data_IF_446818494645
#
_entry.id   IF_446818494645
#
_cell.length_a   1.000
_cell.length_b   1.000
_cell.length_c   1.000
_cell.angle_alpha   90.00
_cell.angle_beta   90.00
_cell.angle_gamma   90.00
#
_symmetry.space_group_name_H-M   'P 1'
#
loop_
_entity.id
_entity.type
_entity.pdbx_description
1 polymer ?
#
# COMPACT_ATOMS: atom_id res chain seq x y z
N UNK A 1 16.20 1.55 -1.99
CA UNK A 1 15.31 0.74 -1.81
C UNK A 1 15.41 -0.51 -0.91
N UNK A 2 16.91 -1.51 -1.18
CA UNK A 2 16.98 -2.11 0.50
C UNK A 2 16.91 -1.39 1.60
N UNK A 3 17.00 -0.21 1.92
CA UNK A 3 17.15 0.90 2.69
C UNK A 3 15.37 0.75 3.98
N UNK A 4 14.69 0.22 3.33
CA UNK A 4 13.50 0.39 3.63
C UNK A 4 13.03 -1.59 4.36
N UNK A 5 13.84 -2.17 3.83
CA UNK A 5 13.86 -3.75 4.38
C UNK A 5 14.65 -4.08 6.09
N UNK A 6 15.57 -3.03 5.69
CA UNK A 6 16.61 -3.28 6.93
C UNK A 6 15.53 -1.79 7.82
N UNK A 7 14.81 -2.27 8.34
CA UNK A 7 14.40 -1.31 9.70
C UNK A 7 15.56 -1.00 10.65
N UNK A 8 16.16 0.11 10.81
CA UNK A 8 17.26 0.72 11.69
C UNK A 8 16.39 -0.03 13.03
N UNK A 9 17.79 -1.17 13.36
CA UNK A 9 17.64 -1.50 14.71
C UNK A 9 16.96 -3.14 14.77
N UNK A 10 17.08 -3.15 13.89
CA UNK A 10 17.32 -5.08 13.62
C UNK A 10 15.69 -5.57 13.92
N UNK A 11 14.88 -5.07 12.97
CA UNK A 11 13.20 -4.89 12.51
C UNK A 11 12.87 -5.22 11.87
N UNK A 12 11.69 -5.90 11.58
CA UNK A 12 11.08 -6.44 9.70
C UNK A 12 10.40 -5.75 9.63
N UNK A 13 10.31 -4.75 8.86
CA UNK A 13 8.86 -4.31 7.80
C UNK A 13 7.71 -5.22 7.28
N UNK A 14 7.06 -5.98 7.45
CA UNK A 14 5.97 -7.26 7.22
C UNK A 14 5.08 -6.39 6.32
N UNK A 15 4.84 -5.15 6.90
CA UNK A 15 4.00 -4.60 5.83
C UNK A 15 3.97 -3.65 4.25
N UNK A 16 5.59 -3.47 3.92
CA UNK A 16 5.95 -3.72 2.72
C UNK A 16 5.84 -4.91 1.80
N UNK A 17 6.19 -6.18 2.33
CA UNK A 17 6.04 -7.46 1.63
C UNK A 17 4.19 -8.16 1.92
N UNK A 18 3.83 -7.82 2.67
CA UNK A 18 2.29 -7.95 2.71
C UNK A 18 0.96 -7.52 1.88
N UNK A 19 1.39 -6.38 1.57
CA UNK A 19 0.96 -5.45 0.97
C UNK A 19 0.73 -5.65 -0.32
N UNK A 20 1.21 -6.33 -1.27
CA UNK A 20 1.52 -7.25 -2.39
C UNK A 20 0.38 -8.35 -2.68
N UNK A 21 0.97 -8.99 -1.24
CA UNK A 21 -0.48 -10.62 -1.22
C UNK A 21 -1.44 -10.48 -0.90
N UNK A 22 -1.83 -9.13 -0.14
CA UNK A 22 -2.98 -8.83 -0.45
C UNK A 22 -4.03 -7.98 -0.78
N UNK A 23 -2.83 -7.46 -2.19
CA UNK A 23 -3.58 -6.75 -3.16
C UNK A 23 -4.04 -8.12 -4.29
N UNK A 24 -3.24 -8.76 -4.67
CA UNK A 24 -3.08 -10.03 -5.16
C UNK A 24 -4.44 -11.11 -4.87
N UNK A 25 -4.31 -11.25 -3.70
CA UNK A 25 -5.73 -11.32 -3.05
C UNK A 25 -6.67 -10.76 -3.72
N UNK A 26 -7.05 -9.60 -2.54
CA UNK A 26 -8.18 -8.81 -3.11
C UNK A 26 -8.57 -8.53 -4.56
N UNK A 27 -7.73 -8.31 -5.27
CA UNK A 27 -8.09 -8.37 -7.02
C UNK A 27 -8.68 -9.78 -7.61
N UNK A 28 -8.24 -10.76 -6.62
CA UNK A 28 -9.10 -12.35 -7.31
C UNK A 28 -10.64 -12.48 -6.66
N UNK A 29 -10.52 -11.26 -5.70
CA UNK A 29 -12.53 -11.84 -5.17
C UNK A 29 -13.12 -10.33 -5.23
N UNK A 30 -12.28 -9.54 -6.57
CA UNK A 30 -12.68 -8.08 -6.90
C UNK A 30 -13.27 -6.93 -5.74
N UNK A 31 -12.23 -7.04 -4.98
CA UNK A 31 -12.61 -6.21 -3.49
C UNK A 31 -11.16 -5.33 -3.74
N UNK A 32 -11.83 -4.02 -3.56
CA UNK A 32 -11.29 -2.32 -3.58
C UNK A 32 -10.50 -2.66 -2.04
N UNK A 33 -9.24 -2.26 -2.40
CA UNK A 33 -8.63 -2.26 -1.16
C UNK A 33 -7.34 -0.59 -1.41
N UNK A 34 -8.18 0.31 -1.01
CA UNK A 34 -7.49 1.87 -1.60
C UNK A 34 -6.71 1.99 -0.70
N UNK A 35 -6.62 1.83 0.40
CA UNK A 35 -5.27 2.04 0.96
C UNK A 35 -4.28 1.44 0.94
N UNK A 36 -4.48 -0.14 0.74
CA UNK A 36 -3.50 -1.10 0.44
C UNK A 36 -2.54 -0.70 -0.65
N UNK A 37 -3.66 -0.25 -1.79
CA UNK A 37 -2.74 0.11 -3.06
C UNK A 37 -2.48 0.86 -3.16
N UNK A 38 -2.91 2.24 -2.45
CA UNK A 38 -1.49 3.66 -1.91
C UNK A 38 -0.27 3.35 -1.24
N UNK A 39 -0.40 2.49 -0.12
CA UNK A 39 0.55 1.73 0.36
C UNK A 39 1.45 0.98 -0.43
N UNK A 40 0.88 0.15 -1.19
CA UNK A 40 1.79 -0.80 -2.13
C UNK A 40 1.97 0.47 -3.52
N UNK A 41 1.83 1.23 -3.79
CA UNK A 41 2.30 2.11 -4.88
C UNK A 41 3.67 3.07 -4.35
N UNK A 42 3.53 3.54 -2.96
CA UNK A 42 4.18 3.96 -2.67
C UNK A 42 5.37 3.60 -2.15
N UNK A 43 5.32 2.28 -1.55
CA UNK A 43 6.44 1.29 -1.38
C UNK A 43 7.25 0.79 -2.73
N UNK A 44 6.61 0.29 -3.45
CA UNK A 44 6.95 -0.11 -5.10
C UNK A 44 6.67 0.16 -6.33
N UNK A 45 6.10 1.25 -6.70
CA UNK A 45 5.74 2.09 -7.49
C UNK A 45 6.02 3.52 -7.69
N UNK A 46 6.81 3.97 -6.58
CA UNK A 46 7.14 5.45 -6.78
C UNK A 46 6.24 6.22 -6.59
N UNK A 47 5.23 6.25 -6.18
CA UNK A 47 4.43 6.92 -5.74
C UNK A 47 4.26 8.29 -4.76
N UNK A 48 4.36 9.12 -4.80
CA UNK A 48 4.56 9.91 -3.36
C UNK A 48 3.60 9.97 -2.47
N UNK A 49 3.99 10.17 -1.31
CA UNK A 49 2.94 9.98 -0.02
C UNK A 49 1.68 10.98 -0.48
N UNK A 50 2.62 12.47 -0.36
CA UNK A 50 1.05 13.54 -1.20
C UNK A 50 0.54 13.31 -2.06
N UNK A 51 0.92 12.82 -2.96
CA UNK A 51 -0.28 12.12 -4.12
C UNK A 51 -1.06 11.49 -3.59
N UNK A 52 -0.15 10.05 -2.84
CA UNK A 52 -1.02 9.34 -2.11
C UNK A 52 -2.35 9.89 -1.67
N UNK A 53 -1.71 10.39 -0.41
CA UNK A 53 -3.25 11.34 0.25
C UNK A 53 -4.20 11.86 -0.32
N UNK A 54 -3.57 12.97 -1.41
CA UNK A 54 -4.97 13.27 -2.38
C UNK A 54 -5.66 12.47 -3.24
N UNK A 55 -5.17 11.51 -3.55
CA UNK A 55 -5.80 10.18 -3.94
C UNK A 55 -6.84 9.98 -3.64
N UNK A 56 -6.68 9.31 -1.80
CA UNK A 56 -7.42 8.65 -1.19
C UNK A 56 -8.58 9.51 -0.34
N UNK A 57 -8.30 10.96 -0.51
CA UNK A 57 -9.15 11.99 -0.05
C UNK A 57 -9.94 11.99 -1.06
N UNK A 58 -9.65 12.60 -2.70
CA UNK A 58 -10.39 12.69 -3.59
C UNK A 58 -11.67 11.69 -3.94
N UNK A 59 -11.61 10.14 -3.06
CA UNK A 59 -11.97 9.07 -3.64
C UNK A 59 -13.15 9.23 -3.32
N UNK A 60 -14.66 8.44 -3.81
CA UNK A 60 -16.08 8.07 -3.10
C UNK A 60 -15.77 7.12 -2.51
N UNK A 61 -16.05 7.39 -0.69
CA UNK A 61 -16.46 6.12 -0.70
C UNK A 61 -17.55 5.09 -0.95
N UNK A 62 -16.94 3.89 -0.53
CA UNK A 62 -18.11 3.06 -0.94
C UNK A 62 -19.53 2.79 0.11
N UNK A 63 -20.49 3.03 -0.38
CA UNK A 63 -21.59 3.09 0.91
C UNK A 63 -21.43 1.86 1.53
N UNK A 64 -21.33 1.47 2.61
CA UNK A 64 -21.77 0.36 3.80
C UNK A 64 -22.86 -0.20 3.52
#
# INVERSE_FOLDING_TARGET
MQSAMQARDGHVVEGVTSCESVLALASSYDVEMPLTDAVHRVCHKGLSVDEAVVLLLGRSTKPE
#
